data_IF_994860446172
#
_entry.id   IF_994860446172
#
_cell.length_a   1.000
_cell.length_b   1.000
_cell.length_c   1.000
_cell.angle_alpha   90.00
_cell.angle_beta   90.00
_cell.angle_gamma   90.00
#
_symmetry.space_group_name_H-M   'P 1'
#
loop_
_entity.id
_entity.type
_entity.pdbx_description
1 polymer ?
#
# COMPACT_ATOMS: atom_id res chain seq x y z
N UNK A 1 3.35 7.49 21.88
CA UNK A 1 4.06 6.92 21.79
C UNK A 1 5.83 7.25 22.35
N UNK A 2 5.95 8.80 21.91
CA UNK A 2 7.12 8.90 22.21
C UNK A 2 7.00 9.10 23.77
N UNK A 3 5.95 9.40 24.80
CA UNK A 3 5.76 9.87 26.36
C UNK A 3 6.05 8.35 26.69
N UNK A 4 5.84 6.90 26.01
CA UNK A 4 5.74 5.32 26.19
C UNK A 4 7.20 5.05 26.32
N UNK A 5 7.64 5.35 25.04
CA UNK A 5 8.88 4.82 24.33
C UNK A 5 10.45 5.56 23.69
N UNK A 6 11.58 5.61 23.93
CA UNK A 6 12.25 6.27 23.56
C UNK A 6 12.59 6.19 22.34
N UNK A 7 12.51 4.93 21.75
CA UNK A 7 12.47 4.30 20.55
C UNK A 7 11.55 3.30 19.63
N UNK A 8 11.92 3.20 18.73
CA UNK A 8 10.90 2.26 17.56
C UNK A 8 12.17 1.67 17.00
N UNK A 9 11.68 0.46 16.65
CA UNK A 9 12.72 -0.42 15.33
C UNK A 9 11.79 -0.42 14.00
N UNK A 10 10.74 -0.30 14.20
CA UNK A 10 9.98 -0.34 12.70
C UNK A 10 8.69 0.64 12.51
N UNK A 11 8.87 1.32 11.82
CA UNK A 11 7.10 1.82 11.45
C UNK A 11 6.61 1.44 9.92
N UNK A 12 4.97 0.46 9.79
CA UNK A 12 4.67 0.42 9.35
C UNK A 12 3.37 1.14 9.43
N UNK A 13 3.63 1.85 7.77
CA UNK A 13 2.28 2.75 7.46
C UNK A 13 1.16 2.31 6.46
N UNK A 14 0.39 1.41 7.48
CA UNK A 14 -0.63 0.44 6.43
C UNK A 14 -2.29 1.55 6.59
N UNK A 15 -2.47 2.75 7.43
CA UNK A 15 -3.56 3.28 6.73
C UNK A 15 -3.85 3.91 5.54
N UNK A 16 -5.14 3.45 5.72
CA UNK A 16 -5.62 4.02 3.93
C UNK A 16 -7.06 3.33 3.69
N UNK A 17 -7.76 4.36 2.53
CA UNK A 17 -9.16 4.03 2.31
C UNK A 17 -9.06 3.63 0.58
N UNK A 18 -9.94 3.02 0.14
CA UNK A 18 -9.74 2.42 -1.12
C UNK A 18 -10.94 3.82 -1.91
N UNK A 19 -11.13 5.05 -1.36
CA UNK A 19 -11.55 6.03 -1.85
C UNK A 19 -12.66 5.69 -3.21
N UNK A 20 -12.99 6.96 -4.12
CA UNK A 20 -14.85 6.65 -4.75
C UNK A 20 -13.87 5.47 -5.86
N UNK A 21 -15.49 5.22 -6.79
CA UNK A 21 -15.35 4.00 -7.58
C UNK A 21 -15.57 5.11 -9.15
N UNK A 22 -15.64 5.64 -9.61
CA UNK A 22 -16.09 6.53 -11.26
C UNK A 22 -15.04 7.05 -12.20
N UNK A 23 -15.58 7.33 -13.31
CA UNK A 23 -14.50 7.81 -14.18
C UNK A 23 -13.90 9.12 -13.29
N UNK A 24 -13.17 9.90 -14.11
CA UNK A 24 -12.16 11.23 -13.51
C UNK A 24 -13.36 11.77 -13.03
N UNK A 25 -14.17 12.23 -14.18
CA UNK A 25 -15.02 13.42 -14.26
C UNK A 25 -16.48 13.76 -13.78
N UNK A 26 -16.72 12.36 -13.08
CA UNK A 26 -17.47 12.10 -12.36
C UNK A 26 -17.09 12.07 -10.84
N UNK A 27 -15.67 11.96 -10.33
CA UNK A 27 -15.23 12.33 -9.04
C UNK A 27 -15.49 13.70 -8.50
N UNK A 28 -15.59 13.68 -7.08
CA UNK A 28 -16.15 14.66 -6.56
C UNK A 28 -14.11 15.44 -6.18
N UNK A 29 -13.91 16.49 -6.53
CA UNK A 29 -12.96 16.88 -5.62
C UNK A 29 -13.00 16.58 -4.65
N UNK A 30 -13.40 16.48 -3.28
CA UNK A 30 -13.55 16.60 -2.45
C UNK A 30 -13.19 15.23 -1.94
N UNK A 31 -13.74 14.39 -2.69
CA UNK A 31 -13.25 12.52 -2.43
C UNK A 31 -11.89 12.52 -2.99
N UNK A 32 -11.20 13.34 -3.89
CA UNK A 32 -9.98 13.18 -4.68
C UNK A 32 -8.70 13.17 -2.82
N UNK A 33 -9.38 14.61 -2.60
CA UNK A 33 -8.25 15.20 -1.55
C UNK A 33 -8.11 14.63 -0.44
N UNK A 34 -9.75 13.70 0.22
CA UNK A 34 -9.56 12.70 1.67
C UNK A 34 -8.99 11.71 0.75
N UNK A 35 -8.68 10.93 -0.17
CA UNK A 35 -7.64 9.54 -0.55
C UNK A 35 -6.64 10.17 -0.52
N UNK A 36 -6.21 11.37 -1.26
CA UNK A 36 -5.01 11.93 -0.65
C UNK A 36 -3.99 12.03 0.48
N UNK A 37 -5.03 12.94 1.34
CA UNK A 37 -5.08 13.35 2.62
C UNK A 37 -4.83 11.98 3.41
N UNK A 38 -5.75 10.66 3.24
CA UNK A 38 -5.65 9.55 4.28
C UNK A 38 -4.73 8.33 3.48
N UNK A 39 -4.66 8.59 2.22
CA UNK A 39 -3.55 7.28 2.10
C UNK A 39 -1.91 8.08 1.74
N UNK A 40 -1.89 9.14 1.63
CA UNK A 40 -0.33 9.96 1.38
C UNK A 40 0.18 10.89 2.82
N UNK A 41 -0.89 11.87 2.58
CA UNK A 41 -0.49 12.63 3.93
C UNK A 41 -0.27 12.25 5.32
N UNK A 42 -1.10 11.28 5.74
CA UNK A 42 -1.35 10.37 6.66
C UNK A 42 0.33 9.83 7.10
N UNK A 43 0.95 9.00 6.19
CA UNK A 43 1.80 9.09 6.35
C UNK A 43 3.13 9.61 5.98
N UNK A 44 2.85 10.61 5.81
CA UNK A 44 4.08 11.58 5.77
C UNK A 44 4.10 12.14 7.41
N UNK A 45 3.03 12.36 8.03
CA UNK A 45 3.34 12.84 9.52
C UNK A 45 3.95 11.90 10.22
N UNK A 46 3.15 10.29 10.16
CA UNK A 46 4.17 9.12 11.08
C UNK A 46 5.66 9.22 10.83
N UNK A 47 5.92 9.08 9.43
CA UNK A 47 7.10 9.03 9.24
C UNK A 47 8.06 10.37 9.62
N UNK A 48 7.41 10.91 9.45
CA UNK A 48 8.30 13.01 10.18
C UNK A 48 8.63 12.18 11.76
N UNK A 49 7.41 11.86 11.96
CA UNK A 49 7.48 11.61 13.97
C UNK A 49 8.07 10.58 14.05
N UNK A 50 8.46 9.80 13.35
CA UNK A 50 9.63 8.29 13.71
C UNK A 50 10.99 8.52 13.24
N UNK A 51 11.18 9.44 12.11
CA UNK A 51 12.50 9.10 11.81
C UNK A 51 13.75 9.75 12.92
N UNK A 52 13.38 10.42 13.69
CA UNK A 52 14.38 11.22 14.82
C UNK A 52 14.20 9.88 15.86
N UNK A 53 13.34 8.72 15.85
CA UNK A 53 13.57 7.78 16.69
C UNK A 53 14.06 6.80 16.19
N UNK A 54 13.94 6.32 14.91
CA UNK A 54 14.86 5.33 14.25
C UNK A 54 15.89 5.91 14.09
N UNK A 55 16.69 7.10 13.97
CA UNK A 55 18.18 7.45 14.04
C UNK A 55 18.74 7.34 15.68
N UNK A 56 17.75 7.71 16.69
CA UNK A 56 18.23 7.53 17.96
C UNK A 56 18.68 6.09 17.62
N UNK A 57 17.69 5.19 17.53
CA UNK A 57 18.01 3.40 17.43
C UNK A 57 19.10 2.93 16.48
N UNK A 58 20.04 4.17 15.94
CA UNK A 58 20.89 3.55 15.18
C UNK A 58 20.31 2.92 13.92
N UNK A 59 18.95 2.90 13.34
CA UNK A 59 19.01 2.05 12.38
C UNK A 59 17.63 1.94 12.67
N UNK A 60 17.08 1.02 11.45
CA UNK A 60 15.18 0.24 11.98
C UNK A 60 14.70 0.21 10.25
N UNK A 61 13.69 -0.41 10.23
CA UNK A 61 12.89 -0.07 8.95
C UNK A 61 11.93 0.74 9.08
N UNK A 62 11.28 1.14 7.84
CA UNK A 62 10.16 1.34 7.39
C UNK A 62 9.15 0.89 6.50
N UNK A 63 8.32 0.10 6.30
CA UNK A 63 7.31 -0.18 5.84
C UNK A 63 6.41 0.33 4.99
N UNK A 64 6.22 0.56 3.81
CA UNK A 64 5.01 1.31 3.42
C UNK A 64 3.52 0.55 2.35
N UNK A 65 2.69 0.27 2.68
CA UNK A 65 2.08 -0.21 2.21
C UNK A 65 1.22 0.54 1.31
N UNK A 66 1.50 -0.26 0.00
CA UNK A 66 1.17 0.52 -0.86
C UNK A 66 -0.45 -0.29 -1.93
N UNK A 67 -0.19 -0.64 -3.28
CA UNK A 67 -1.27 -1.78 -3.64
C UNK A 67 -0.44 -2.03 -5.22
N UNK A 68 -1.23 -3.29 -5.96
CA UNK A 68 -1.23 -3.46 -7.37
C UNK A 68 -1.37 -2.13 -8.23
N UNK A 69 -2.29 -1.18 -6.97
CA UNK A 69 -3.04 0.01 -8.20
C UNK A 69 -1.32 0.94 -8.00
N UNK A 70 -0.33 0.62 -7.49
CA UNK A 70 0.47 1.67 -7.13
C UNK A 70 1.99 1.27 -8.04
N UNK A 71 1.64 0.45 -9.08
CA UNK A 71 2.38 -0.09 -10.02
C UNK A 71 2.09 -0.74 -11.33
N UNK A 72 0.37 -1.01 -11.31
CA UNK A 72 -0.06 -0.59 -12.63
C UNK A 72 -1.18 0.45 -12.83
N UNK A 73 -1.82 0.64 -13.84
CA UNK A 73 -3.31 1.10 -14.10
C UNK A 73 -4.38 0.51 -13.35
N UNK A 74 -5.00 1.22 -12.95
CA UNK A 74 -6.33 0.77 -12.11
C UNK A 74 -7.70 1.67 -12.45
N UNK A 75 -8.51 1.21 -13.71
CA UNK A 75 -9.47 1.67 -13.71
C UNK A 75 -10.11 1.74 -12.97
N UNK A 76 -11.16 3.27 -12.75
CA UNK A 76 -12.51 3.66 -12.60
C UNK A 76 -12.13 4.18 -10.98
N UNK A 77 -10.39 3.88 -10.00
CA UNK A 77 -9.82 4.18 -9.30
C UNK A 77 -8.89 5.02 -9.02
N UNK A 78 -8.79 6.18 -9.92
CA UNK A 78 -7.73 7.43 -10.02
C UNK A 78 -7.11 7.90 -8.48
N UNK A 79 -7.98 8.63 -8.04
CA UNK A 79 -7.24 8.93 -6.84
C UNK A 79 -6.74 7.99 -6.20
N UNK A 80 -7.38 6.94 -6.20
CA UNK A 80 -6.42 5.33 -4.99
C UNK A 80 -5.45 5.44 -6.02
N UNK A 81 -5.09 5.13 -7.04
CA UNK A 81 -4.21 4.64 -7.89
C UNK A 81 -3.15 5.96 -7.84
N UNK A 82 -3.25 7.42 -7.90
CA UNK A 82 -2.72 7.93 -7.95
C UNK A 82 -1.84 7.94 -6.27
N UNK A 83 -2.36 8.00 -5.80
CA UNK A 83 -1.96 7.83 -3.73
C UNK A 83 -1.13 7.04 -3.73
N UNK A 84 -1.24 5.56 -4.34
CA UNK A 84 -0.71 4.23 -4.42
C UNK A 84 0.71 4.71 -4.69
N UNK A 85 0.48 5.04 -6.35
CA UNK A 85 1.90 5.21 -6.73
C UNK A 85 2.75 6.03 -5.94
N UNK A 86 1.75 7.93 -5.27
CA UNK A 86 2.84 8.71 -4.55
C UNK A 86 3.70 7.47 -3.10
N UNK A 87 3.34 6.50 -2.82
CA UNK A 87 3.79 5.91 -1.63
C UNK A 87 5.21 4.80 -2.49
N UNK A 88 5.22 4.55 -3.38
CA UNK A 88 6.38 3.99 -4.47
C UNK A 88 7.35 5.42 -4.45
N UNK A 89 6.77 6.45 -5.23
CA UNK A 89 7.65 7.50 -5.12
C UNK A 89 8.50 7.61 -3.36
N UNK A 90 7.26 7.89 -2.88
CA UNK A 90 8.31 8.46 -1.44
C UNK A 90 9.28 7.63 -0.82
N UNK A 91 8.48 5.92 -1.02
CA UNK A 91 9.71 4.89 -0.67
C UNK A 91 10.74 5.00 -1.10
N UNK A 92 10.75 4.88 -2.66
CA UNK A 92 12.38 4.92 -3.20
C UNK A 92 13.07 6.31 -2.80
N UNK A 93 12.70 8.12 -2.72
CA UNK A 93 13.16 8.77 -1.88
C UNK A 93 13.70 8.54 -0.44
N UNK A 94 12.99 8.66 0.16
CA UNK A 94 13.41 8.43 1.52
C UNK A 94 14.62 6.87 2.09
N UNK A 95 14.23 5.85 0.95
CA UNK A 95 15.57 4.61 0.89
C UNK A 95 17.10 5.50 1.23
N UNK A 96 17.12 5.98 0.02
CA UNK A 96 18.03 6.68 -0.61
C UNK A 96 18.61 7.85 0.37
N UNK A 97 17.46 8.85 1.25
CA UNK A 97 17.59 9.60 2.16
C UNK A 97 18.38 9.42 3.54
N UNK A 98 17.28 7.99 3.85
CA UNK A 98 17.64 7.60 5.29
C UNK A 98 18.78 6.55 5.11
N UNK A 99 19.39 6.17 4.34
CA UNK A 99 20.34 4.54 4.06
C UNK A 99 21.31 4.58 5.20
N UNK A 100 22.06 6.03 4.89
CA UNK A 100 23.02 6.50 6.19
C UNK A 100 23.26 6.43 7.39
N UNK A 101 22.02 6.76 7.87
CA UNK A 101 21.34 6.18 9.15
C UNK A 101 21.07 4.46 9.34
N UNK A 102 21.65 3.68 8.29
CA UNK A 102 21.42 2.32 8.42
C UNK A 102 19.52 2.71 8.93
N UNK A 103 18.62 2.97 7.95
CA UNK A 103 17.10 3.22 7.83
C UNK A 103 16.65 2.81 6.65
N UNK A 104 15.88 1.16 6.64
CA UNK A 104 15.71 1.30 5.26
C UNK A 104 14.10 1.09 5.06
N UNK A 105 14.25 1.17 3.62
CA UNK A 105 13.07 2.11 3.18
C UNK A 105 11.95 0.97 2.41
N UNK A 106 11.10 0.05 2.31
CA UNK A 106 10.24 -0.74 1.42
C UNK A 106 8.83 -0.61 1.40
N UNK A 107 8.54 -0.84 -0.10
CA UNK A 107 6.85 -0.56 -0.03
C UNK A 107 6.64 -1.70 -0.19
N UNK A 108 5.29 -2.71 0.14
CA UNK A 108 4.57 -3.58 -0.09
C UNK A 108 3.48 -3.52 -0.92
N UNK A 109 3.44 -3.80 -2.20
CA UNK A 109 2.29 -4.03 -2.88
C UNK A 109 1.47 -5.05 -2.67
N UNK A 110 0.18 -5.00 -2.07
CA UNK A 110 -0.75 -6.30 -1.68
C UNK A 110 -1.35 -6.32 -3.24
N UNK A 111 -1.93 -7.84 -3.76
CA UNK A 111 -2.66 -7.83 -4.89
C UNK A 111 -4.56 -7.67 -4.02
N UNK A 112 -5.22 -8.12 -4.49
CA UNK A 112 -6.85 -8.95 -3.88
C UNK A 112 -6.76 -9.55 -2.71
N UNK A 113 -6.87 -8.78 -1.47
CA UNK A 113 -6.79 -9.18 -0.34
C UNK A 113 -8.39 -9.40 -0.29
N UNK A 114 -8.77 -11.05 0.29
CA UNK A 114 -9.83 -11.51 0.75
C UNK A 114 -10.03 -10.78 2.11
N UNK A 115 -11.49 -10.26 2.04
CA UNK A 115 -11.87 -9.26 3.08
C UNK A 115 -12.83 -8.19 2.95
N UNK A 116 -12.92 -7.56 4.18
CA UNK A 116 -14.59 -6.43 4.15
C UNK A 116 -14.26 -5.18 3.27
N UNK A 117 -13.08 -5.01 3.40
CA UNK A 117 -12.87 -3.68 2.20
C UNK A 117 -12.65 -4.01 0.69
N UNK A 118 -12.99 -5.72 0.54
CA UNK A 118 -12.78 -5.76 -1.09
C UNK A 118 -14.00 -6.55 -1.00
N UNK A 119 -14.71 -6.92 -0.39
CA UNK A 119 -16.24 -6.69 -0.57
C UNK A 119 -16.82 -5.57 -1.07
N UNK A 120 -16.93 -4.46 -0.50
CA UNK A 120 -17.09 -3.10 -0.41
C UNK A 120 -16.85 -2.84 -1.89
N UNK A 121 -15.45 -2.83 -2.52
CA UNK A 121 -14.62 -2.35 -4.08
C UNK A 121 -15.71 -3.48 -4.69
N UNK A 122 -15.69 -4.31 -4.49
CA UNK A 122 -16.81 -5.47 -5.90
C UNK A 122 -18.06 -4.96 -5.62
N UNK A 123 -18.43 -4.28 -4.84
CA UNK A 123 -20.20 -4.01 -4.67
C UNK A 123 -20.43 -2.69 -5.47
N UNK A 124 -19.65 -2.15 -5.24
CA UNK A 124 -19.59 -0.53 -5.74
C UNK A 124 -19.13 -0.94 -7.23
N UNK A 125 -18.45 -1.35 -7.58
CA UNK A 125 -18.06 -1.98 -8.80
C UNK A 125 -18.77 -2.31 -9.69
N UNK A 126 -19.79 -3.38 -9.13
CA UNK A 126 -20.30 -3.83 -10.22
C UNK A 126 -22.08 -3.26 -9.92
N UNK A 127 -22.18 -2.47 -9.21
CA UNK A 127 -23.14 -1.16 -8.91
C UNK A 127 -22.88 -0.07 -10.23
N UNK A 128 -22.12 0.33 -9.99
CA UNK A 128 -21.55 1.33 -11.44
C UNK A 128 -21.54 0.74 -12.64
N UNK A 129 -20.91 -0.81 -12.98
CA UNK A 129 -20.87 -1.26 -14.24
C UNK A 129 -22.01 -1.79 -14.38
N UNK A 130 -23.33 -2.27 -13.62
CA UNK A 130 -24.24 -3.39 -13.98
C UNK A 130 -24.02 -4.40 -14.44
N UNK A 131 -23.01 -4.85 -13.53
CA UNK A 131 -22.44 -6.34 -13.40
C UNK A 131 -22.48 -7.21 -12.29
N UNK A 132 -22.70 -8.30 -11.76
CA UNK A 132 -22.94 -9.70 -11.12
C UNK A 132 -21.60 -9.34 -9.98
N UNK A 133 -21.89 -9.10 -8.60
CA UNK A 133 -20.46 -9.27 -7.89
C UNK A 133 -19.92 -10.50 -8.28
N UNK A 134 -20.76 -11.72 -8.37
CA UNK A 134 -19.61 -12.85 -8.90
C UNK A 134 -18.93 -12.63 -10.00
N UNK A 135 -19.25 -12.29 -11.12
CA UNK A 135 -18.11 -11.52 -12.19
C UNK A 135 -17.23 -10.68 -11.97
N UNK A 136 -17.47 -9.34 -11.07
CA UNK A 136 -16.67 -8.88 -10.66
C UNK A 136 -15.38 -9.91 -9.72
N UNK A 137 -15.81 -10.18 -9.28
CA UNK A 137 -15.09 -10.96 -7.74
C UNK A 137 -13.89 -11.96 -8.84
N UNK A 138 -14.84 -12.70 -9.82
CA UNK A 138 -13.73 -13.86 -10.96
C UNK A 138 -12.67 -12.77 -11.38
N UNK A 139 -13.13 -11.56 -11.64
CA UNK A 139 -11.87 -11.00 -12.89
C UNK A 139 -10.89 -10.59 -11.63
N UNK A 140 -11.76 -9.89 -10.40
CA UNK A 140 -9.97 -9.91 -9.65
C UNK A 140 -9.60 -10.80 -9.10
N UNK A 141 -9.85 -12.26 -9.25
CA UNK A 141 -8.80 -13.26 -8.76
C UNK A 141 -8.24 -13.57 -10.00
N UNK A 142 -8.90 -14.19 -11.13
CA UNK A 142 -8.31 -13.87 -12.47
C UNK A 142 -7.15 -13.10 -12.67
N UNK A 143 -6.62 -11.82 -11.89
CA UNK A 143 -6.11 -10.75 -12.60
C UNK A 143 -4.95 -11.21 -12.25
N UNK A 144 -4.33 -12.21 -11.10
CA UNK A 144 -3.46 -13.06 -10.50
C UNK A 144 -2.96 -14.00 -11.32
N UNK A 145 -2.12 -14.30 -11.70
CA UNK A 145 -1.85 -15.73 -12.64
C UNK A 145 -1.99 -16.71 -11.98
N UNK A 146 -1.83 -16.87 -10.43
CA UNK A 146 -1.43 -18.51 -9.16
C UNK A 146 -3.84 -18.39 -8.79
N UNK A 147 -4.36 -17.48 -9.73
CA UNK A 147 -5.34 -17.72 -9.83
C UNK A 147 -6.10 -17.99 -8.01
N UNK A 148 -5.89 -17.05 -7.58
CA UNK A 148 -5.67 -16.95 -5.66
C UNK A 148 -6.21 -15.79 -5.28
N UNK A 149 -6.31 -15.66 -3.95
CA UNK A 149 -7.07 -14.65 -3.00
C UNK A 149 -5.31 -14.21 -2.47
N UNK A 150 -5.03 -13.50 -2.15
CA UNK A 150 -4.00 -13.23 -1.34
C UNK A 150 -4.61 -12.57 0.03
N UNK A 151 -4.07 -13.46 1.36
CA UNK A 151 -4.67 -13.00 2.55
C UNK A 151 -3.70 -12.17 3.67
N UNK A 152 -4.27 -11.64 4.41
CA UNK A 152 -3.57 -10.66 5.44
C UNK A 152 -2.16 -10.97 6.30
N UNK A 153 -2.01 -12.55 5.92
CA UNK A 153 -1.11 -13.12 6.70
C UNK A 153 0.36 -13.50 5.73
N UNK A 154 -0.44 -12.99 4.19
CA UNK A 154 0.57 -13.23 3.35
C UNK A 154 1.50 -11.69 3.44
N UNK A 155 0.73 -10.83 4.03
CA UNK A 155 1.19 -9.04 4.13
C UNK A 155 1.97 -9.65 5.26
N UNK A 156 1.49 -9.90 6.66
CA UNK A 156 1.94 -9.85 7.98
C UNK A 156 3.44 -10.79 8.01
N UNK A 157 3.55 -11.47 7.06
CA UNK A 157 4.67 -12.59 6.39
C UNK A 157 5.63 -11.63 5.83
N UNK A 158 5.47 -11.16 5.41
CA UNK A 158 5.99 -10.51 4.48
C UNK A 158 6.85 -9.05 5.08
N UNK A 159 6.14 -8.53 6.17
CA UNK A 159 6.16 -7.18 7.08
C UNK A 159 6.99 -8.21 7.99
N UNK A 160 7.11 -9.05 8.46
CA UNK A 160 8.02 -9.81 9.05
C UNK A 160 9.53 -9.98 8.67
N UNK A 161 9.34 -10.46 7.42
CA UNK A 161 10.83 -10.72 6.97
C UNK A 161 10.86 -9.17 6.71
N UNK A 162 10.52 -8.03 6.55
CA UNK A 162 11.08 -6.54 5.78
C UNK A 162 11.62 -6.19 7.44
N UNK A 163 11.57 -6.27 8.42
CA UNK A 163 11.57 -5.69 9.36
C UNK A 163 12.82 -6.96 10.09
N UNK A 164 12.94 -7.74 9.99
CA UNK A 164 14.11 -8.78 10.47
C UNK A 164 15.45 -8.19 9.85
N UNK A 165 16.56 -8.75 10.44
CA UNK A 165 17.89 -8.44 10.02
C UNK A 165 18.30 -9.35 8.77
N UNK A 166 17.49 -10.65 8.52
CA UNK A 166 17.37 -11.41 6.66
C UNK A 166 17.02 -10.05 6.02
N UNK A 167 16.22 -9.23 6.37
CA UNK A 167 16.05 -8.09 5.28
C UNK A 167 17.38 -6.90 5.44
N UNK A 168 18.36 -7.37 5.97
CA UNK A 168 19.28 -6.51 6.44
C UNK A 168 19.93 -6.04 4.99
N UNK A 169 19.94 -5.92 3.85
CA UNK A 169 20.15 -5.49 2.68
C UNK A 169 18.99 -5.04 1.74
N UNK A 170 17.87 -5.42 2.26
CA UNK A 170 16.69 -4.59 1.46
C UNK A 170 16.24 -3.32 1.41
N UNK A 171 16.60 -2.49 0.91
CA UNK A 171 15.92 -1.40 1.11
C UNK A 171 15.40 -0.80 -0.32
N UNK A 172 14.59 0.29 -0.63
CA UNK A 172 13.95 0.73 -1.85
C UNK A 172 13.22 0.10 -2.55
N UNK A 173 12.98 -1.22 -1.97
CA UNK A 173 12.61 -2.29 -3.07
C UNK A 173 10.71 -1.81 -2.51
N UNK A 174 10.00 -2.25 -3.99
CA UNK A 174 8.45 -2.34 -4.24
C UNK A 174 8.34 -4.05 -4.27
N UNK A 175 8.18 -4.51 -3.64
CA UNK A 175 7.61 -5.75 -3.22
C UNK A 175 6.13 -6.11 -3.62
N UNK A 176 5.76 -6.65 -4.84
CA UNK A 176 4.83 -7.03 -5.15
C UNK A 176 4.18 -8.30 -4.11
N UNK A 177 2.94 -8.55 -3.35
CA UNK A 177 2.35 -9.75 -2.56
C UNK A 177 0.94 -10.17 -3.62
N UNK A 178 0.87 -10.58 -4.44
CA UNK A 178 -0.29 -10.34 -5.61
C UNK A 178 -0.43 -11.80 -6.00
N UNK A 179 0.40 -12.64 -6.01
CA UNK A 179 0.03 -13.58 -6.77
C UNK A 179 0.50 -13.96 -8.54
N UNK A 180 1.50 -12.86 -8.39
CA UNK A 180 1.80 -12.21 -9.87
C UNK A 180 0.71 -11.45 -10.35
N UNK A 181 0.16 -10.42 -10.47
CA UNK A 181 -0.91 -9.88 -11.06
C UNK A 181 -0.37 -9.00 -12.59
N UNK A 182 -1.17 -9.97 -13.06
CA UNK A 182 -0.74 -9.60 -14.65
C UNK A 182 -2.15 -9.14 -14.90
N UNK A 183 -2.35 -8.07 -15.67
CA UNK A 183 -3.88 -7.77 -16.41
C UNK A 183 -3.10 -8.17 -18.04
N UNK A 184 -3.92 -9.68 -18.38
CA UNK A 184 -4.08 -9.95 -19.22
C UNK A 184 -5.33 -9.63 -19.85
N UNK A 185 -5.28 -8.84 -21.03
CA UNK A 185 -6.61 -7.89 -21.77
C UNK A 185 -7.25 -9.26 -22.72
#
# INVERSE_FOLDING_TARGET
ISKKTKKIDCLINNVGIAGPTGTIEKLSSSDWEKTLKVNVISHFYFTKLSIPMLKKNKGGSIINLSSGAGIMGFPLRSPYAASKWAIVGVTKTLAMELGKFKIRVNAICPGTIKGDRMVRVIRDKSKFLKISKKKIEKEFISMASMNCWIYEEDIGKTCSFLMSDDAARVSGQIIAVDGNAIRLD
#
